data_IF_514964426545
#
_entry.id   IF_514964426545
#
_cell.length_a   1.000
_cell.length_b   1.000
_cell.length_c   1.000
_cell.angle_alpha   90.00
_cell.angle_beta   90.00
_cell.angle_gamma   90.00
#
_symmetry.space_group_name_H-M   'P 1'
#
loop_
_entity.id
_entity.type
_entity.pdbx_description
1 polymer ?
#
# COMPACT_ATOMS: atom_id res chain seq x y z
N UNK A 1 -17.10 9.39 14.53
CA UNK A 1 -16.73 9.87 15.31
C UNK A 1 -15.80 8.48 16.30
N UNK A 2 -16.71 7.55 16.79
CA UNK A 2 -16.54 6.64 17.83
C UNK A 2 -15.54 5.86 17.24
N UNK A 3 -15.41 5.26 16.27
CA UNK A 3 -14.48 4.46 15.14
C UNK A 3 -12.86 4.55 15.80
N UNK A 4 -12.81 6.24 15.75
CA UNK A 4 -11.69 6.96 15.81
C UNK A 4 -11.13 6.95 17.35
N UNK A 5 -12.14 7.09 17.75
CA UNK A 5 -11.73 6.95 19.52
C UNK A 5 -11.31 5.62 19.76
N UNK A 6 -12.17 4.37 19.20
CA UNK A 6 -11.60 2.92 19.45
C UNK A 6 -10.07 3.06 19.21
N UNK A 7 -9.92 2.91 18.05
CA UNK A 7 -8.62 2.98 17.22
C UNK A 7 -7.47 3.68 18.03
N UNK A 8 -7.67 4.71 18.87
CA UNK A 8 -7.11 5.63 19.56
C UNK A 8 -6.22 5.01 20.49
N UNK A 9 -7.24 4.07 21.56
CA UNK A 9 -7.15 3.00 22.35
C UNK A 9 -6.46 1.82 22.28
N UNK A 10 -6.19 1.42 20.75
CA UNK A 10 -5.55 -0.09 20.50
C UNK A 10 -4.31 0.22 21.20
N UNK A 11 -3.50 1.06 21.30
CA UNK A 11 -2.30 1.02 21.43
C UNK A 11 -2.20 0.27 23.07
N UNK A 12 -2.98 0.43 23.69
CA UNK A 12 -3.04 -0.51 24.90
C UNK A 12 -3.18 -1.77 25.19
N UNK A 13 -3.66 -2.51 23.85
CA UNK A 13 -3.59 -3.71 23.82
C UNK A 13 -2.05 -4.38 22.94
N UNK A 14 -1.21 -3.30 23.13
CA UNK A 14 0.13 -3.64 22.16
C UNK A 14 1.04 -5.10 23.54
N UNK A 15 1.24 -6.25 23.02
CA UNK A 15 1.45 -7.53 24.25
C UNK A 15 0.81 -8.36 24.08
N UNK A 16 -0.41 -8.19 24.45
CA UNK A 16 -1.53 -9.39 24.61
C UNK A 16 -1.81 -10.18 23.21
N UNK A 17 -0.90 -9.69 22.13
CA UNK A 17 -1.89 -10.78 21.36
C UNK A 17 -2.84 -10.38 20.02
N UNK A 18 -3.67 -9.48 20.97
CA UNK A 18 -4.99 -8.90 19.87
C UNK A 18 -4.63 -8.15 19.28
N UNK A 19 -5.43 -8.06 18.24
CA UNK A 19 -4.93 -7.25 16.96
C UNK A 19 -6.77 -6.98 16.29
N UNK A 20 -6.35 -5.27 16.58
CA UNK A 20 -7.17 -4.68 16.13
C UNK A 20 -7.56 -4.09 14.43
N UNK A 21 -8.48 -4.84 13.39
CA UNK A 21 -8.53 -4.52 12.05
C UNK A 21 -9.40 -3.61 12.13
N UNK A 22 -9.48 -2.71 10.87
CA UNK A 22 -10.39 -1.73 10.53
C UNK A 22 -11.08 -2.82 9.72
N UNK A 23 -12.08 -2.82 9.41
CA UNK A 23 -13.41 -3.66 8.32
C UNK A 23 -13.48 -2.84 7.40
N UNK A 24 -12.07 -2.82 6.48
CA UNK A 24 -11.98 -2.40 5.08
C UNK A 24 -12.62 -3.34 3.93
N UNK A 25 -13.20 -3.25 2.65
CA UNK A 25 -13.77 -3.52 1.99
C UNK A 25 -12.52 -4.78 1.22
N UNK A 26 -12.85 -5.90 0.37
CA UNK A 26 -11.53 -6.13 0.01
C UNK A 26 -11.20 -5.66 -1.03
N UNK A 27 -11.70 -4.42 -2.18
CA UNK A 27 -11.02 -3.67 -2.68
C UNK A 27 -9.86 -2.91 -2.23
N UNK A 28 -10.46 -2.21 -0.84
CA UNK A 28 -9.57 -1.47 -0.26
C UNK A 28 -8.03 -2.17 0.70
N UNK A 29 -8.44 -3.55 0.45
CA UNK A 29 -7.34 -4.20 1.16
C UNK A 29 -6.41 -4.55 -0.09
N UNK A 30 -6.86 -4.71 -1.13
CA UNK A 30 -6.15 -5.50 -2.45
C UNK A 30 -5.08 -4.20 -2.65
N UNK A 31 -5.92 -2.87 -2.99
CA UNK A 31 -5.17 -1.50 -3.10
C UNK A 31 -4.33 -1.16 -2.23
N UNK A 32 -5.02 -1.39 -1.12
CA UNK A 32 -3.84 -1.15 0.25
C UNK A 32 -2.22 -2.20 -0.02
N UNK A 33 -2.30 -3.33 -0.29
CA UNK A 33 -1.83 -4.36 -0.18
C UNK A 33 -0.42 -3.98 -1.45
N UNK A 34 -0.95 -3.64 -2.70
CA UNK A 34 -0.66 -3.03 -3.70
C UNK A 34 0.44 -2.09 -3.68
N UNK A 35 0.00 -0.58 -2.96
CA UNK A 35 0.95 0.46 -2.33
C UNK A 35 1.87 0.13 -1.22
N UNK A 36 1.36 -1.12 -0.58
CA UNK A 36 2.18 -1.33 0.67
C UNK A 36 3.44 -2.21 -0.24
N UNK A 37 3.30 -2.79 -0.87
CA UNK A 37 4.94 -3.03 -2.08
C UNK A 37 5.02 -2.35 -2.52
N UNK A 38 4.55 -1.03 -3.25
CA UNK A 38 5.26 0.03 -3.80
C UNK A 38 5.93 0.47 -2.89
N UNK A 39 5.44 0.88 -1.70
CA UNK A 39 6.29 1.23 0.10
C UNK A 39 7.44 0.50 0.05
N UNK A 40 7.34 -0.66 0.05
CA UNK A 40 8.54 -1.40 0.22
C UNK A 40 9.75 -1.58 -0.39
N UNK A 41 9.45 -1.77 -2.08
CA UNK A 41 10.25 -1.26 -2.91
C UNK A 41 11.11 0.24 -2.87
N UNK A 42 10.45 1.20 -2.59
CA UNK A 42 10.50 2.60 -2.64
C UNK A 42 11.80 2.79 -1.54
N UNK A 43 11.00 2.40 -0.37
CA UNK A 43 11.83 2.54 0.65
C UNK A 43 13.14 1.45 1.09
N UNK A 44 13.13 0.63 0.35
CA UNK A 44 14.60 -0.28 -0.43
C UNK A 44 15.77 0.38 -1.30
N UNK A 45 15.31 1.37 -2.06
CA UNK A 45 15.98 1.71 -3.10
C UNK A 45 16.52 3.23 -2.34
N UNK A 46 15.75 4.01 -1.40
CA UNK A 46 15.92 4.70 -0.91
C UNK A 46 15.75 5.22 0.55
N UNK A 47 16.51 4.83 1.76
CA UNK A 47 15.81 4.41 2.74
C UNK A 47 15.85 5.71 3.61
N UNK A 48 16.31 6.92 3.11
CA UNK A 48 16.08 8.22 3.65
C UNK A 48 15.16 8.82 3.42
N UNK A 49 14.61 8.78 2.28
CA UNK A 49 13.37 9.61 1.46
C UNK A 49 11.79 9.06 2.60
N UNK A 50 11.17 9.96 2.79
CA UNK A 50 9.92 9.91 3.26
C UNK A 50 8.83 9.66 2.61
N UNK A 51 8.79 8.11 2.95
CA UNK A 51 7.30 7.32 2.46
C UNK A 51 6.28 6.83 3.21
N UNK A 52 5.32 7.46 3.60
CA UNK A 52 4.37 7.25 4.26
C UNK A 52 3.17 6.44 3.66
N UNK A 53 2.40 5.74 4.45
CA UNK A 53 0.86 5.08 4.53
C UNK A 53 -0.11 6.22 5.00
N UNK A 54 -1.02 6.59 4.75
CA UNK A 54 -1.97 7.15 5.33
C UNK A 54 -3.47 6.90 4.65
N UNK A 55 -4.22 6.43 5.63
CA UNK A 55 -5.16 5.08 5.21
C UNK A 55 -4.90 4.51 3.42
N UNK A 56 -6.01 4.61 2.67
CA UNK A 56 -5.76 3.97 1.25
C UNK A 56 -4.24 4.95 -0.01
N UNK A 57 -3.69 6.12 1.08
CA UNK A 57 -2.87 6.53 0.08
C UNK A 57 -1.22 6.45 0.69
N UNK A 58 -0.93 6.12 -1.02
CA UNK A 58 0.60 6.20 -0.46
C UNK A 58 1.25 7.89 -0.41
N UNK A 59 1.92 8.16 0.66
CA UNK A 59 2.70 9.53 -0.07
C UNK A 59 3.88 9.67 0.13
N UNK A 60 4.26 10.21 -1.26
CA UNK A 60 6.35 10.14 -1.09
C UNK A 60 6.24 11.95 -1.48
N UNK A 61 7.09 11.74 -0.83
CA UNK A 61 7.54 13.60 -0.56
C UNK A 61 5.78 14.53 -0.33
N UNK A 62 5.42 15.47 -1.45
CA UNK A 62 4.46 16.20 -1.39
C UNK A 62 2.84 15.85 -1.82
N UNK A 63 3.26 14.51 -2.96
CA UNK A 63 2.38 13.37 -3.40
C UNK A 63 1.71 12.72 -3.20
N UNK A 64 0.35 12.63 -3.67
CA UNK A 64 -0.16 11.29 -2.93
C UNK A 64 -0.86 10.41 -4.19
N UNK A 65 -0.25 9.19 -4.02
CA UNK A 65 -0.78 8.17 -4.65
C UNK A 65 -1.78 7.66 -3.83
N UNK A 66 -2.56 6.65 -5.13
CA UNK A 66 -3.82 5.52 -5.17
C UNK A 66 -3.68 4.31 -6.29
N UNK A 67 -4.38 3.64 -5.14
CA UNK A 67 -4.41 2.06 -6.36
C UNK A 67 -5.86 1.91 -6.99
N UNK A 68 -6.01 1.57 -8.03
CA UNK A 68 -7.43 0.65 -8.57
C UNK A 68 -6.66 -0.07 -9.30
N UNK A 69 -8.11 -1.58 -9.25
CA UNK A 69 -7.71 -2.37 -10.19
C UNK A 69 -7.60 -2.12 -11.75
N UNK A 70 -8.43 -0.80 -12.10
CA UNK A 70 -9.17 -0.51 -13.25
C UNK A 70 -7.47 0.30 -13.82
N UNK A 71 -6.90 1.23 -13.17
CA UNK A 71 -6.07 2.13 -13.83
C UNK A 71 -4.48 2.16 -13.32
N UNK A 72 -4.76 0.95 -12.17
CA UNK A 72 -3.45 1.27 -11.51
C UNK A 72 -2.71 1.99 -10.16
N UNK A 73 -1.70 2.35 -10.76
CA UNK A 73 -1.62 3.36 -10.21
C UNK A 73 -1.55 4.55 -10.48
N UNK A 74 -2.51 5.64 -9.95
CA UNK A 74 -2.50 7.12 -10.10
C UNK A 74 -2.15 7.71 -8.88
N UNK A 75 -1.87 9.04 -9.34
CA UNK A 75 -2.02 10.38 -8.37
C UNK A 75 -3.55 10.51 -7.87
N UNK A 76 -3.77 11.27 -6.86
CA UNK A 76 -5.01 11.88 -6.34
C UNK A 76 -5.52 12.67 -7.28
N UNK A 77 -4.78 13.66 -7.87
CA UNK A 77 -5.02 14.46 -8.61
C UNK A 77 -5.45 13.72 -10.38
N UNK A 78 -5.24 12.58 -10.32
CA UNK A 78 -5.90 11.92 -11.74
C UNK A 78 -4.31 12.06 -12.78
N UNK A 79 -3.22 12.12 -12.24
CA UNK A 79 -2.37 11.93 -13.34
C UNK A 79 -1.80 10.84 -13.34
N UNK A 80 -1.00 10.10 -14.14
CA UNK A 80 0.17 8.95 -14.18
C UNK A 80 0.36 8.84 -13.26
N UNK A 81 0.68 7.75 -12.28
CA UNK A 81 1.21 7.71 -11.19
C UNK A 81 2.75 6.77 -11.57
N UNK A 82 2.67 6.34 -12.23
CA UNK A 82 4.00 5.31 -12.91
C UNK A 82 5.15 7.03 -13.12
N UNK A 83 4.80 7.77 -13.76
CA UNK A 83 5.44 8.72 -14.10
C UNK A 83 5.85 9.89 -13.21
N UNK A 84 4.90 9.95 -12.29
CA UNK A 84 5.02 11.02 -10.86
C UNK A 84 5.55 10.37 -10.05
N UNK A 85 5.59 9.21 -9.56
CA UNK A 85 6.10 8.40 -8.93
C UNK A 85 7.81 7.78 -9.01
N UNK A 86 7.92 8.30 -10.61
CA UNK A 86 9.72 8.19 -11.16
C UNK A 86 10.03 9.71 -10.84
N UNK A 87 9.31 10.28 -11.08
CA UNK A 87 9.95 11.58 -10.94
C UNK A 87 10.29 12.14 -9.43
N UNK A 88 9.43 11.26 -8.87
CA UNK A 88 9.51 11.75 -7.00
C UNK A 88 10.98 10.50 -6.60
N UNK A 89 11.06 9.62 -7.16
CA UNK A 89 12.07 8.75 -6.93
C UNK A 89 13.36 8.70 -7.49
N UNK A 90 13.60 9.69 -8.54
CA UNK A 90 14.62 10.33 -9.57
C UNK A 90 14.82 8.96 -9.92
N UNK A 91 14.00 8.08 -10.40
CA UNK A 91 14.71 6.70 -10.97
C UNK A 91 13.23 6.01 -11.85
N UNK A 92 13.46 5.25 -13.16
CA UNK A 92 12.54 4.20 -13.49
C UNK A 92 11.63 3.63 -12.87
N UNK A 93 10.31 3.28 -13.12
CA UNK A 93 9.96 2.51 -11.51
C UNK A 93 8.49 1.90 -13.00
N UNK A 94 8.50 2.06 -13.98
CA UNK A 94 7.60 1.93 -14.68
C UNK A 94 7.68 -0.05 -14.73
N UNK A 95 8.68 -0.70 -14.77
CA UNK A 95 9.06 -2.60 -14.90
C UNK A 95 8.82 -2.54 -13.24
N UNK A 96 8.12 -2.01 -12.15
CA UNK A 96 7.90 -2.45 -11.39
C UNK A 96 6.53 -2.24 -11.47
N UNK A 97 5.98 -1.38 -11.64
CA UNK A 97 4.89 -1.05 -11.08
C UNK A 97 3.79 -1.84 -12.42
N UNK A 98 4.50 -2.04 -13.69
CA UNK A 98 3.74 -2.59 -14.72
C UNK A 98 3.31 -4.51 -14.26
N UNK A 99 4.49 -4.95 -13.50
CA UNK A 99 4.85 -5.95 -12.93
C UNK A 99 3.49 -6.10 -12.22
N UNK A 100 3.40 -5.38 -11.11
CA UNK A 100 2.33 -5.37 -10.08
C UNK A 100 0.89 -5.14 -10.74
N UNK A 101 0.57 -4.22 -11.57
CA UNK A 101 -0.33 -4.24 -12.64
C UNK A 101 -0.86 -5.49 -13.10
N UNK A 102 0.25 -6.81 -13.44
CA UNK A 102 -0.13 -7.92 -14.25
C UNK A 102 -0.70 -8.43 -13.35
N UNK A 103 -0.07 -8.68 -11.72
CA UNK A 103 -0.30 -9.27 -10.67
C UNK A 103 -1.88 -9.61 -10.05
N UNK A 104 -2.27 -8.23 -10.20
CA UNK A 104 -3.15 -7.39 -10.12
C UNK A 104 -4.54 -8.10 -10.51
N UNK A 105 -4.17 -7.62 -11.86
CA UNK A 105 -5.34 -8.15 -13.54
C UNK A 105 -5.38 -9.69 -12.99
N UNK A 106 -4.03 -10.56 -12.95
CA UNK A 106 -3.93 -12.07 -12.63
C UNK A 106 -4.77 -12.66 -11.43
N UNK A 107 -5.06 -11.85 -10.56
CA UNK A 107 -5.64 -12.32 -9.06
C UNK A 107 -6.75 -12.80 -8.56
N UNK A 108 -7.08 -14.52 -9.44
CA UNK A 108 -8.04 -15.14 -9.01
C UNK A 108 -7.13 -16.33 -7.90
N UNK A 109 -7.46 -15.52 -6.50
CA UNK A 109 -7.17 -16.91 -5.58
C UNK A 109 -5.51 -16.56 -4.32
N UNK A 110 -5.84 -15.61 -3.46
CA UNK A 110 -5.03 -16.04 -2.29
C UNK A 110 -5.58 -16.03 -1.51
N UNK A 111 -5.20 -17.80 -0.44
CA UNK A 111 -5.51 -17.96 0.83
C UNK A 111 -4.62 -19.50 0.35
N UNK A 112 -3.86 -20.24 0.97
CA UNK A 112 -2.85 -19.59 2.48
C UNK A 112 -2.34 -20.90 2.60
N UNK A 113 -1.10 -21.04 2.65
CA UNK A 113 -0.64 -22.48 3.52
C UNK A 113 1.21 -22.22 3.79
N UNK A 114 1.49 -21.48 4.73
CA UNK A 114 2.60 -21.50 4.74
C UNK A 114 2.76 -22.37 5.99
N UNK A 115 2.61 -23.67 6.37
CA UNK A 115 3.53 -24.55 6.97
C UNK A 115 4.88 -24.53 7.28
N UNK A 116 5.57 -24.76 8.74
CA UNK A 116 6.40 -24.27 8.67
C UNK A 116 7.24 -24.01 10.38
N UNK A 117 7.49 -25.54 10.95
CA UNK A 117 7.15 -25.85 12.35
C UNK A 117 8.37 -25.05 13.10
N UNK A 118 8.97 -25.33 14.45
CA UNK A 118 9.45 -27.02 14.46
C UNK A 118 8.74 -27.41 15.36
#
# INVERSE_FOLDING_TARGET
>A
KQVSEIFANVKHLKGTGIVVHEDVTLLSRQSRSMLFQIKKHCTSLDPNKSIKMKGDFLIVGDMRFKWSSTDGLSTVDGRDGIQALGVQMKRDMSAFIEDLNRRDAGGTGGSGVAEGNP
#
